data_IF_002440777554
#
_entry.id   IF_002440777554
#
_cell.length_a   1.000
_cell.length_b   1.000
_cell.length_c   1.000
_cell.angle_alpha   90.00
_cell.angle_beta   90.00
_cell.angle_gamma   90.00
#
_symmetry.space_group_name_H-M   'P 1'
#
loop_
_entity.id
_entity.type
_entity.pdbx_description
1 polymer ?
#
# COMPACT_ATOMS: atom_id res chain seq x y z
N UNK A 1 -5.74 -7.03 1.63
CA UNK A 1 -4.22 -7.52 1.66
C UNK A 1 -4.11 -8.54 0.76
N UNK A 2 -5.32 -9.05 -0.17
CA UNK A 2 -5.22 -10.24 -1.74
C UNK A 2 -4.81 -8.96 -2.90
N UNK A 3 -5.57 -7.70 -2.90
CA UNK A 3 -5.80 -7.24 -3.90
C UNK A 3 -4.86 -5.67 -4.83
N UNK A 4 -3.61 -7.01 -4.42
CA UNK A 4 -2.19 -5.63 -5.21
C UNK A 4 -2.29 -5.23 -6.52
N UNK A 5 -3.32 -6.40 -7.52
CA UNK A 5 -3.31 -6.26 -8.66
C UNK A 5 -4.43 -5.22 -9.15
N UNK A 6 -5.25 -4.95 -8.36
CA UNK A 6 -6.00 -3.75 -8.27
C UNK A 6 -5.54 -1.90 -8.46
N UNK A 7 -4.62 -2.09 -7.42
CA UNK A 7 -3.42 -1.18 -7.06
C UNK A 7 -2.46 -0.72 -8.46
N UNK A 8 -2.18 -1.81 -8.95
CA UNK A 8 -0.84 -1.67 -10.36
C UNK A 8 -1.69 -1.48 -11.40
N UNK A 9 -3.12 -1.56 -11.44
CA UNK A 9 -4.31 -1.41 -12.99
C UNK A 9 -4.32 0.17 -12.82
N UNK A 10 -4.28 0.30 -11.60
CA UNK A 10 -4.80 1.86 -11.17
C UNK A 10 -3.27 2.92 -11.27
N UNK A 11 -2.19 2.42 -11.82
CA UNK A 11 -0.73 2.83 -11.78
C UNK A 11 -0.44 3.14 -10.18
N UNK A 12 -0.78 2.81 -9.16
CA UNK A 12 0.14 2.40 -7.90
C UNK A 12 1.83 1.36 -9.17
N UNK A 13 2.96 2.21 -8.58
CA UNK A 13 4.37 1.85 -9.32
C UNK A 13 4.55 0.58 -8.44
N UNK A 14 5.24 0.05 -8.57
CA UNK A 14 6.64 -0.69 -8.28
C UNK A 14 7.70 -0.35 -7.29
N UNK A 15 7.56 1.14 -7.41
CA UNK A 15 9.01 1.61 -6.49
C UNK A 15 7.88 1.96 -5.24
N UNK A 16 6.62 2.10 -5.34
CA UNK A 16 5.73 2.44 -4.02
C UNK A 16 5.11 1.34 -3.20
N UNK A 17 5.00 0.17 -4.28
CA UNK A 17 5.27 -1.49 -3.52
C UNK A 17 6.46 -1.68 -2.69
N UNK A 18 7.66 -1.17 -3.86
CA UNK A 18 8.92 -1.67 -2.43
C UNK A 18 8.80 -0.32 -1.36
N UNK A 19 8.77 1.13 -1.28
CA UNK A 19 8.30 1.71 -0.23
C UNK A 19 7.72 1.24 0.73
N UNK A 20 6.12 0.82 0.52
CA UNK A 20 5.22 0.72 1.63
C UNK A 20 5.92 -0.70 2.48
N UNK A 21 6.43 -1.58 1.67
CA UNK A 21 7.13 -3.11 1.81
C UNK A 21 8.28 -3.01 2.96
N UNK A 22 9.33 -1.96 2.28
CA UNK A 22 10.55 -2.00 3.42
C UNK A 22 10.22 -0.52 4.54
N UNK A 23 8.78 -0.05 4.57
CA UNK A 23 8.78 0.87 5.19
C UNK A 23 9.64 2.02 5.04
N UNK A 24 10.18 2.97 4.66
CA UNK A 24 11.25 3.49 4.26
C UNK A 24 11.08 4.88 4.01
N UNK A 25 11.25 5.88 3.85
CA UNK A 25 11.25 7.59 3.86
C UNK A 25 10.11 7.75 2.81
N UNK A 26 10.08 7.27 1.70
CA UNK A 26 9.04 7.72 0.81
C UNK A 26 7.83 6.76 1.23
N UNK A 27 7.68 6.19 1.90
CA UNK A 27 6.38 5.36 2.27
C UNK A 27 5.22 6.46 2.74
N UNK A 28 4.15 6.30 2.21
CA UNK A 28 2.90 6.91 2.45
C UNK A 28 2.41 6.56 3.87
N UNK A 29 2.57 5.42 4.42
CA UNK A 29 2.12 5.04 5.52
C UNK A 29 3.13 5.22 6.77
N UNK A 30 4.20 5.86 6.39
CA UNK A 30 5.75 6.47 7.50
C UNK A 30 6.08 5.07 7.94
N UNK A 31 6.23 3.63 7.46
CA UNK A 31 6.41 2.21 8.07
C UNK A 31 6.02 1.74 9.16
N UNK A 32 4.53 2.84 9.43
CA UNK A 32 3.62 2.35 10.61
C UNK A 32 3.06 1.15 10.29
N UNK A 33 3.02 0.16 9.11
CA UNK A 33 2.05 -0.59 9.19
C UNK A 33 2.79 -1.74 8.65
N UNK A 34 2.41 -2.63 8.85
CA UNK A 34 3.21 -4.36 8.60
C UNK A 34 2.78 -3.88 6.65
N UNK A 35 3.92 -4.75 6.29
CA UNK A 35 4.10 -4.85 4.43
C UNK A 35 3.20 -5.24 3.85
N UNK A 36 2.70 -5.10 3.00
CA UNK A 36 0.93 -5.98 2.13
C UNK A 36 -0.11 -4.94 2.54
N UNK A 37 -0.08 -3.71 3.06
CA UNK A 37 -0.69 -2.86 3.96
C UNK A 37 -0.90 -1.54 2.85
N UNK A 38 -1.06 -1.76 1.81
CA UNK A 38 -1.33 -0.92 0.74
C UNK A 38 -2.44 0.48 1.05
N UNK A 39 -2.31 1.43 0.50
CA UNK A 39 -3.33 2.46 0.55
C UNK A 39 -2.77 3.69 -0.28
N UNK A 40 -3.86 4.20 -0.93
CA UNK A 40 -3.40 6.20 -1.57
C UNK A 40 -4.70 6.52 -2.09
N UNK A 41 -4.77 7.98 -1.34
CA UNK A 41 -6.09 8.34 -1.60
C UNK A 41 -6.27 9.02 -3.00
N UNK A 42 -5.26 9.07 -3.49
CA UNK A 42 -4.75 9.87 -5.12
C UNK A 42 -5.39 8.59 -6.00
N UNK A 43 -5.96 7.06 -5.68
CA UNK A 43 -5.93 6.40 -6.80
C UNK A 43 -7.60 6.12 -5.66
N UNK A 44 -7.96 6.09 -5.18
CA UNK A 44 -9.32 6.12 -4.30
C UNK A 44 -9.28 4.43 -3.73
N UNK A 45 -8.27 3.99 -3.29
CA UNK A 45 -7.72 2.66 -2.37
C UNK A 45 -7.50 3.11 -0.79
N UNK A 46 -8.50 2.35 -0.28
CA UNK A 46 -8.37 2.19 1.11
C UNK A 46 -7.00 1.67 1.72
N UNK A 47 -6.91 2.53 2.61
CA UNK A 47 -5.51 1.36 3.59
C UNK A 47 -5.98 0.61 3.78
N UNK A 48 -5.25 -0.66 3.93
CA UNK A 48 -5.42 -2.02 4.05
C UNK A 48 -5.28 -2.01 6.03
N UNK A 49 -6.47 -2.85 6.76
CA UNK A 49 -6.04 -3.48 7.81
C UNK A 49 -5.54 -4.57 8.30
N UNK A 50 -4.74 -5.01 8.86
CA UNK A 50 -4.94 -6.63 9.52
C UNK A 50 -6.70 -7.21 9.86
N UNK A 51 -6.77 -6.53 11.07
CA UNK A 51 -8.49 -7.31 11.35
C UNK A 51 -9.41 -7.58 10.33
N UNK A 52 -9.80 -8.71 9.95
CA UNK A 52 -10.66 -9.45 9.20
C UNK A 52 -12.29 -9.71 9.62
N UNK A 53 -13.09 -9.50 8.94
CA UNK A 53 -14.60 -9.07 9.24
C UNK A 53 -14.88 -10.50 8.20
#
# INVERSE_FOLDING_TARGET
YREPGVLLWRGFTLQEFANQCFGNKADYGKGRQMPIHYGKNKLNFFTISSPIA
#
